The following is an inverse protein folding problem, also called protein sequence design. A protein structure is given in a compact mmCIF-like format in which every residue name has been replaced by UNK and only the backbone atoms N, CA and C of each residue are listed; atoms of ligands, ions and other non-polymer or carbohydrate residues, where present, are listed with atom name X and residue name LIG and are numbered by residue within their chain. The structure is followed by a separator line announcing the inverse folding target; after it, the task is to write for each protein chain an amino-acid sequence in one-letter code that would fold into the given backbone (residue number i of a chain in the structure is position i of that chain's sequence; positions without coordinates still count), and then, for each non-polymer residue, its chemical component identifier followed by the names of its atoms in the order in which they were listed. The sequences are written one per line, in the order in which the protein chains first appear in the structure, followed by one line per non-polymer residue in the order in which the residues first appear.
data_IF_029637384839
#
_entry.id   IF_029637384839
#
_cell.length_a   1.000
_cell.length_b   1.000
_cell.length_c   1.000
_cell.angle_alpha   90.00
_cell.angle_beta   90.00
_cell.angle_gamma   90.00
#
_symmetry.space_group_name_H-M   'P 1'
#
loop_
_entity.id
_entity.type
_entity.pdbx_description
1 polymer ?
#
# COMPACT_ATOMS: atom_id res chain seq x y z
N UNK A 1 11.83 4.76 -1.23
CA UNK A 1 11.42 3.27 -2.14
C UNK A 1 10.71 3.55 -2.83
N UNK A 2 9.10 3.81 -2.39
CA UNK A 2 7.47 4.22 -2.65
C UNK A 2 7.86 5.03 -3.83
N UNK A 3 8.66 6.32 -3.83
CA UNK A 3 8.91 6.98 -4.68
C UNK A 3 9.31 6.91 -6.33
N UNK A 4 10.13 5.97 -5.94
CA UNK A 4 10.69 5.71 -6.89
C UNK A 4 10.08 4.35 -8.07
N UNK A 5 9.25 3.44 -7.20
CA UNK A 5 8.11 2.66 -7.95
C UNK A 5 6.76 3.11 -8.33
N UNK A 6 6.71 4.83 -8.43
CA UNK A 6 5.71 5.49 -8.72
C UNK A 6 6.98 6.50 -9.98
N UNK A 7 7.80 6.67 -9.87
CA UNK A 7 8.27 7.23 -10.83
C UNK A 7 8.73 6.15 -12.53
N UNK A 8 8.66 5.09 -11.98
CA UNK A 8 8.76 4.05 -13.01
C UNK A 8 7.43 3.48 -13.70
N UNK A 9 7.34 4.12 -15.21
CA UNK A 9 5.73 4.26 -15.90
C UNK A 9 5.42 2.76 -15.89
N UNK A 10 6.50 1.66 -15.83
CA UNK A 10 5.87 0.39 -15.56
C UNK A 10 5.54 -0.23 -14.52
N UNK A 11 6.01 0.52 -13.76
CA UNK A 11 5.27 -0.37 -12.07
C UNK A 11 4.32 0.83 -11.06
N UNK A 12 4.14 2.37 -11.96
CA UNK A 12 3.26 3.27 -11.20
C UNK A 12 2.17 3.21 -10.93
N UNK A 13 1.44 2.32 -11.75
CA UNK A 13 0.23 1.57 -11.47
C UNK A 13 -0.31 0.36 -11.18
N UNK A 14 0.99 -0.56 -10.45
CA UNK A 14 0.95 -1.54 -9.69
C UNK A 14 0.31 -0.96 -7.92
N UNK A 15 -0.57 -1.63 -7.03
CA UNK A 15 -0.76 -1.41 -5.82
C UNK A 15 0.83 -1.44 -4.80
N UNK A 16 1.47 -0.71 -4.18
CA UNK A 16 1.96 -0.62 -3.48
C UNK A 16 1.57 -0.95 -2.10
N UNK A 17 1.98 -2.15 -0.91
CA UNK A 17 1.54 -1.49 0.33
C UNK A 17 2.88 -2.06 1.25
N UNK A 18 3.35 -0.76 1.78
CA UNK A 18 4.20 -0.51 2.76
C UNK A 18 4.04 -1.34 3.94
N UNK A 19 4.83 -2.53 4.29
CA UNK A 19 4.70 -3.39 5.52
C UNK A 19 6.12 -3.58 6.44
N UNK A 20 6.44 -2.68 7.59
CA UNK A 20 7.07 -1.75 8.06
C UNK A 20 7.34 -2.08 9.90
N UNK A 21 8.25 -2.12 10.57
CA UNK A 21 8.13 -1.70 12.16
C UNK A 21 7.75 -0.82 12.55
N UNK A 22 8.18 0.71 11.35
CA UNK A 22 7.65 1.74 12.00
C UNK A 22 5.97 1.95 12.51
N UNK A 23 5.83 2.77 13.10
CA UNK A 23 4.19 3.10 13.74
C UNK A 23 3.99 4.12 14.16
N UNK A 24 4.96 5.30 14.03
CA UNK A 24 4.42 6.61 14.06
C UNK A 24 3.84 7.13 13.04
N UNK A 25 2.82 8.16 13.31
CA UNK A 25 1.86 8.57 12.33
C UNK A 25 2.93 9.30 11.46
N UNK A 26 3.54 10.03 11.93
CA UNK A 26 4.59 10.62 10.90
C UNK A 26 5.16 9.71 9.74
N UNK A 27 5.61 8.75 10.22
CA UNK A 27 6.18 7.47 8.79
C UNK A 27 4.77 6.95 8.16
N UNK A 28 3.50 7.11 8.66
CA UNK A 28 2.53 6.23 8.62
C UNK A 28 2.11 7.72 7.19
N UNK A 29 2.10 8.45 7.68
CA UNK A 29 1.63 10.18 6.71
C UNK A 29 2.66 10.17 5.49
N UNK A 30 3.46 9.65 5.89
CA UNK A 30 4.86 10.22 5.11
C UNK A 30 4.64 8.82 3.99
N UNK A 31 4.77 7.88 4.30
CA UNK A 31 4.64 6.53 3.30
C UNK A 31 3.51 6.90 2.31
N UNK A 32 2.26 7.49 2.93
CA UNK A 32 0.73 7.62 2.38
C UNK A 32 1.60 8.72 1.03
N UNK A 33 2.14 9.62 1.66
CA UNK A 33 2.17 10.97 0.98
C UNK A 33 3.36 10.74 -0.39
N UNK A 34 4.14 9.53 -0.31
CA UNK A 34 4.82 9.42 -1.49
C UNK A 34 4.21 8.32 -2.39
N UNK A 35 3.00 8.05 -1.96
CA UNK A 35 2.06 6.82 -3.19
C UNK A 35 2.21 5.57 -2.77
N UNK A 36 2.14 5.27 -1.04
CA UNK A 36 1.65 3.87 -0.74
C UNK A 36 0.10 4.07 -1.09
N UNK A 37 -0.16 3.02 -1.11
CA UNK A 37 -1.67 2.58 -1.32
C UNK A 37 -2.25 2.11 -0.01
N UNK A 38 -1.34 1.28 1.10
CA UNK A 38 -1.65 1.13 2.09
C UNK A 38 -0.21 1.24 2.66
N UNK A 39 -0.29 1.13 4.68
CA UNK A 39 0.77 1.07 5.40
C UNK A 39 0.39 0.11 6.43
N UNK A 40 1.26 -0.85 6.16
CA UNK A 40 0.96 -2.07 7.49
C UNK A 40 2.15 -1.82 8.50
N UNK A 41 1.76 -1.69 10.16
CA UNK A 41 3.11 -2.20 10.86
C UNK A 41 2.77 -3.56 10.92
N UNK A 42 4.26 -4.07 10.77
CA UNK A 42 4.66 -5.34 11.45
C UNK A 42 3.94 -6.30 12.17
N UNK A 43 3.55 -5.44 13.51
CA UNK A 43 3.25 -6.09 14.71
C UNK A 43 1.56 -6.24 14.16
N UNK A 44 0.98 -5.38 13.77
CA UNK A 44 -0.55 -5.45 12.62
C UNK A 44 -0.72 -6.49 11.92
N UNK A 45 0.30 -6.69 11.47
CA UNK A 45 0.70 -7.71 10.11
C UNK A 45 0.56 -9.08 10.82
N UNK A 46 0.96 -9.67 11.95
CA UNK A 46 1.32 -10.86 12.52
C UNK A 46 -0.24 -11.46 13.32
N UNK A 47 -1.01 -10.31 13.28
CA UNK A 47 -2.18 -10.44 14.39
C UNK A 47 -3.54 -10.64 13.39
N UNK A 48 -3.70 -10.46 12.41
CA UNK A 48 -4.58 -10.26 11.20
C UNK A 48 -4.69 -9.73 10.19
N UNK A 49 -3.51 -8.46 9.69
CA UNK A 49 -4.45 -6.94 8.87
C UNK A 49 -3.77 -7.46 7.11
N UNK A 50 -3.25 -8.47 6.93
CA UNK A 50 -2.98 -8.18 5.26
C UNK A 50 -3.74 -8.44 4.18
N UNK A 51 -4.78 -10.00 4.79
CA UNK A 51 -5.75 -10.40 4.04
C UNK A 51 -6.36 -9.42 3.38
N UNK A 52 -7.50 -8.63 4.38
CA UNK A 52 -8.25 -7.65 4.31
C UNK A 52 -7.80 -6.88 3.01
N UNK A 53 -5.73 -6.09 3.36
CA UNK A 53 -5.67 -5.13 2.59
C UNK A 53 -5.40 -5.25 1.32
N UNK A 54 -4.93 -6.85 1.09
CA UNK A 54 -5.51 -7.12 -0.28
C UNK A 54 -6.75 -7.67 -1.32
N UNK A 55 -7.48 -7.78 -0.37
CA UNK A 55 -9.13 -7.91 -0.86
C UNK A 55 -9.16 -6.66 -0.98
N UNK A 56 -9.09 -5.81 -0.52
CA UNK A 56 -9.71 -4.23 -0.90
C UNK A 56 -8.83 -3.69 -2.41
N UNK A 57 -7.60 -4.32 -1.95
CA UNK A 57 -6.67 -3.48 -3.45
C UNK A 57 -7.17 -4.20 -4.49
N UNK A 58 -7.31 -5.81 -4.84
CA UNK A 58 -8.15 -6.38 -5.72
C UNK A 58 -9.40 -5.97 -6.20
N UNK A 59 -10.66 -5.69 -5.31
CA UNK A 59 -11.64 -5.47 -5.25
C UNK A 59 -11.99 -3.69 -6.18
N UNK A 60 -10.57 -3.09 -5.57
CA UNK A 60 -10.79 -1.59 -6.50
C UNK A 60 -10.85 -2.00 -7.78
N UNK A 61 -9.50 -2.03 -8.00
CA UNK A 61 -8.91 -2.84 -9.40
C UNK A 61 -10.22 -3.58 -10.54
N UNK A 62 -10.79 -4.14 -10.10
CA UNK A 62 -12.08 -5.17 -10.96
C UNK A 62 -13.16 -3.87 -10.94
N UNK A 63 -12.80 -2.79 -10.83
CA UNK A 63 -14.08 -1.34 -10.94
C UNK A 63 -13.64 -1.08 -11.95
N UNK A 64 -11.96 -0.55 -11.99
CA UNK A 64 -11.83 0.41 -12.98
C UNK A 64 -11.73 -1.07 -14.63
N UNK A 65 -11.59 -2.24 -14.63
CA UNK A 65 -11.79 -3.08 -15.83
C UNK A 65 -13.36 -3.38 -15.96
N UNK A 66 -14.42 -2.61 -15.59
CA UNK A 66 -15.61 -2.92 -16.02
C UNK A 66 -16.20 -1.75 -16.19
N UNK A 67 -15.55 -0.71 -16.26
CA UNK A 67 -15.82 0.63 -16.90
C UNK A 67 -15.16 1.05 -18.05
#
# INVERSE_FOLDING_TARGET
LTEKIRADERLSHLPVVLVTSLDSLEDQKHGLAVGADAYIVKSSFERRGILDVIATLLAGKKREEAS
#
